data_IF_884364558694
#
_entry.id   IF_884364558694
#
_cell.length_a   1.000
_cell.length_b   1.000
_cell.length_c   1.000
_cell.angle_alpha   90.00
_cell.angle_beta   90.00
_cell.angle_gamma   90.00
#
_symmetry.space_group_name_H-M   'P 1'
#
loop_
_entity.id
_entity.type
_entity.pdbx_description
1 polymer ?
#
# COMPACT_ATOMS: atom_id res chain seq x y z
N UNK A 1 -29.02 25.55 -27.19
CA UNK A 1 -28.32 24.26 -27.50
C UNK A 1 -26.99 24.82 -26.45
N UNK A 2 -27.10 24.51 -25.18
CA UNK A 2 -25.82 24.90 -24.14
C UNK A 2 -24.53 24.54 -24.21
N UNK A 3 -24.02 25.18 -24.48
CA UNK A 3 -22.41 24.40 -24.60
C UNK A 3 -22.32 24.10 -22.89
N UNK A 4 -22.41 22.60 -22.61
CA UNK A 4 -21.83 22.49 -20.77
C UNK A 4 -20.32 22.52 -21.13
N UNK A 5 -19.92 23.67 -20.05
CA UNK A 5 -18.48 23.43 -19.97
C UNK A 5 -18.17 22.22 -19.27
N UNK A 6 -16.94 21.65 -20.06
CA UNK A 6 -16.05 20.52 -19.60
C UNK A 6 -15.32 21.26 -18.47
N UNK A 7 -15.99 21.02 -17.29
CA UNK A 7 -14.98 20.92 -16.07
C UNK A 7 -13.47 20.63 -16.21
N UNK A 8 -12.78 21.14 -15.90
CA UNK A 8 -11.22 20.55 -16.15
C UNK A 8 -11.52 19.38 -15.12
N UNK A 9 -11.18 17.60 -15.99
CA UNK A 9 -10.93 16.88 -14.96
C UNK A 9 -9.51 17.02 -13.77
N UNK A 10 -9.24 16.71 -13.24
CA UNK A 10 -8.01 16.42 -12.59
C UNK A 10 -6.89 15.45 -13.62
N UNK A 11 -5.71 16.24 -14.57
CA UNK A 11 -4.49 15.57 -15.00
C UNK A 11 -3.56 15.16 -14.12
N UNK A 12 -3.28 13.89 -13.66
CA UNK A 12 -2.42 13.71 -13.28
C UNK A 12 -0.93 14.14 -13.64
N UNK A 13 0.02 14.24 -12.93
CA UNK A 13 1.33 15.10 -13.59
C UNK A 13 2.26 14.01 -14.40
N UNK A 14 2.96 14.38 -15.44
CA UNK A 14 3.23 13.30 -15.75
C UNK A 14 4.66 12.78 -15.02
N UNK A 15 5.18 11.89 -15.05
CA UNK A 15 6.63 11.44 -14.25
C UNK A 15 7.49 11.53 -15.30
N UNK A 16 8.94 11.81 -14.58
CA UNK A 16 10.05 11.88 -15.33
C UNK A 16 10.47 10.50 -15.81
N UNK A 17 10.18 9.90 -17.11
CA UNK A 17 10.66 8.51 -17.88
C UNK A 17 12.13 8.51 -17.64
N UNK A 18 12.98 9.33 -17.42
CA UNK A 18 14.31 9.13 -17.05
C UNK A 18 14.77 8.39 -15.83
N UNK A 19 14.15 8.90 -14.51
CA UNK A 19 13.99 8.44 -13.13
C UNK A 19 13.26 7.10 -13.13
N UNK A 20 12.45 6.73 -13.30
CA UNK A 20 11.80 5.52 -13.82
C UNK A 20 12.47 4.48 -14.33
N UNK A 21 12.83 5.04 -15.23
CA UNK A 21 14.08 4.40 -16.04
C UNK A 21 15.72 3.71 -15.03
N UNK A 22 15.91 4.83 -14.62
CA UNK A 22 17.08 4.63 -13.72
C UNK A 22 16.82 3.86 -12.25
N UNK A 23 15.59 4.08 -11.60
CA UNK A 23 15.30 3.20 -10.72
C UNK A 23 15.11 1.66 -11.23
N UNK A 24 14.03 1.26 -12.68
CA UNK A 24 13.71 0.28 -12.85
C UNK A 24 15.76 -0.91 -13.17
N UNK A 25 16.47 0.10 -13.56
CA UNK A 25 17.58 -0.91 -13.84
C UNK A 25 18.33 -0.87 -12.45
N UNK A 26 18.18 -0.15 -11.24
CA UNK A 26 18.52 -0.27 -10.06
C UNK A 26 18.00 -1.45 -9.43
N UNK A 27 16.96 -1.55 -9.69
CA UNK A 27 15.98 -2.98 -9.03
C UNK A 27 16.08 -3.79 -9.85
N UNK A 28 16.17 -4.06 -11.11
CA UNK A 28 16.68 -5.35 -12.12
C UNK A 28 18.07 -5.90 -11.95
N UNK A 29 19.00 -4.72 -11.25
CA UNK A 29 20.43 -5.28 -11.11
C UNK A 29 20.16 -6.10 -9.62
N UNK A 30 19.37 -6.29 -8.95
CA UNK A 30 19.04 -6.61 -8.01
C UNK A 30 18.97 -8.54 -8.34
N UNK A 31 19.19 -8.36 -9.76
CA UNK A 31 18.85 -9.94 -10.12
C UNK A 31 17.22 -10.45 -10.37
N UNK A 32 17.45 -11.16 -11.35
CA UNK A 32 16.29 -11.51 -12.01
C UNK A 32 15.21 -12.68 -10.90
N UNK A 33 16.16 -13.63 -10.21
CA UNK A 33 15.62 -14.25 -8.72
C UNK A 33 15.13 -13.99 -7.86
N UNK A 34 16.00 -12.93 -7.21
CA UNK A 34 15.69 -11.96 -6.35
C UNK A 34 14.05 -11.26 -6.59
N UNK A 35 14.17 -10.40 -7.82
CA UNK A 35 12.19 -10.34 -8.06
C UNK A 35 11.41 -10.77 -7.87
N UNK A 36 12.10 -12.08 -8.66
CA UNK A 36 10.79 -13.60 -8.66
C UNK A 36 10.13 -13.83 -7.07
N UNK A 37 11.10 -13.65 -6.37
CA UNK A 37 10.83 -14.44 -5.30
C UNK A 37 10.31 -13.57 -4.31
N UNK A 38 10.67 -11.75 -4.71
CA UNK A 38 9.53 -11.00 -4.17
C UNK A 38 8.43 -10.74 -4.00
N UNK A 39 8.31 -10.82 -5.71
CA UNK A 39 7.12 -11.12 -6.05
C UNK A 39 6.42 -12.39 -5.93
N UNK A 40 6.69 -13.47 -5.67
CA UNK A 40 6.08 -14.78 -5.06
C UNK A 40 5.43 -14.07 -3.87
N UNK A 41 6.34 -13.06 -2.87
CA UNK A 41 6.05 -13.69 -1.62
C UNK A 41 4.75 -12.46 -1.57
N UNK A 42 4.92 -11.25 -2.02
CA UNK A 42 3.95 -10.16 -2.28
C UNK A 42 2.69 -11.27 -2.67
N UNK A 43 2.67 -11.89 -3.80
CA UNK A 43 1.56 -12.58 -4.50
C UNK A 43 0.78 -13.48 -3.38
N UNK A 44 1.92 -14.28 -2.30
CA UNK A 44 0.90 -15.45 -1.58
C UNK A 44 0.76 -14.07 -0.55
N UNK A 45 1.36 -12.64 -0.19
CA UNK A 45 0.24 -12.37 1.02
C UNK A 45 -1.31 -11.83 0.53
N UNK A 46 -1.08 -11.43 -0.66
CA UNK A 46 -2.48 -11.72 -1.92
C UNK A 46 -3.57 -12.40 -1.45
N UNK A 47 -3.31 -13.71 -1.67
CA UNK A 47 -3.67 -14.95 -1.85
C UNK A 47 -4.20 -15.15 0.00
N UNK A 48 -3.42 -14.98 0.45
CA UNK A 48 -3.96 -15.40 2.06
C UNK A 48 -5.03 -14.14 2.30
N UNK A 49 -4.92 -13.06 2.13
CA UNK A 49 -5.98 -11.70 2.41
C UNK A 49 -7.13 -12.36 1.53
N UNK A 50 -7.41 -13.07 0.23
CA UNK A 50 -7.91 -12.74 -0.54
C UNK A 50 -8.69 -14.79 0.13
N UNK A 51 -7.87 -15.44 0.60
CA UNK A 51 -8.36 -16.46 1.24
C UNK A 51 -8.54 -16.10 2.69
N UNK A 52 -8.23 -15.44 3.24
CA UNK A 52 -8.82 -15.37 4.82
C UNK A 52 -10.05 -14.40 4.84
N UNK A 53 -9.92 -13.34 4.27
CA UNK A 53 -10.61 -12.30 3.95
C UNK A 53 -11.97 -12.59 3.10
N UNK A 54 -12.72 -13.16 2.98
CA UNK A 54 -13.68 -13.78 1.57
C UNK A 54 -14.83 -14.00 2.46
N UNK A 55 -16.36 -13.76 1.79
CA UNK A 55 -17.44 -13.35 2.65
C UNK A 55 -17.80 -14.56 3.29
N UNK A 56 -17.37 -15.90 2.86
CA UNK A 56 -17.70 -16.87 4.30
C UNK A 56 -16.29 -16.83 4.99
N UNK A 57 -15.31 -16.81 5.19
CA UNK A 57 -14.16 -16.72 5.82
C UNK A 57 -14.05 -16.15 6.81
N UNK A 58 -14.30 -14.80 6.50
CA UNK A 58 -14.49 -13.41 7.80
C UNK A 58 -15.11 -13.60 8.37
N UNK A 59 -16.12 -14.23 8.36
CA UNK A 59 -17.39 -14.32 9.50
C UNK A 59 -16.72 -15.10 10.51
N UNK A 60 -15.60 -16.23 10.55
CA UNK A 60 -14.94 -17.17 11.26
C UNK A 60 -13.63 -16.89 11.85
N UNK A 61 -13.46 -16.14 11.46
CA UNK A 61 -11.47 -14.93 11.79
C UNK A 61 -11.20 -15.13 13.34
N UNK A 62 -10.23 -16.03 13.78
CA UNK A 62 -10.34 -15.85 15.30
C UNK A 62 -9.34 -14.91 15.32
N UNK A 63 -9.03 -14.61 16.71
CA UNK A 63 -8.31 -13.59 17.44
C UNK A 63 -6.89 -14.20 16.55
N UNK A 64 -6.24 -14.71 16.70
CA UNK A 64 -5.07 -15.44 16.11
C UNK A 64 -5.21 -15.56 14.40
N UNK A 65 -6.52 -15.47 13.71
CA UNK A 65 -6.04 -14.94 12.34
C UNK A 65 -6.11 -13.34 11.92
N UNK A 66 -6.83 -12.34 13.32
CA UNK A 66 -6.61 -11.28 13.10
C UNK A 66 -5.30 -10.88 12.82
N UNK A 67 -4.49 -11.57 14.51
CA UNK A 67 -3.23 -11.35 14.44
C UNK A 67 -1.98 -11.59 13.42
N UNK A 68 -2.42 -12.91 12.78
CA UNK A 68 -1.48 -12.91 11.54
C UNK A 68 -1.78 -12.20 10.17
N UNK A 69 -3.22 -11.39 10.02
CA UNK A 69 -3.23 -11.06 9.01
C UNK A 69 -2.65 -8.80 9.37
N UNK A 70 -2.80 -8.98 10.84
CA UNK A 70 -2.06 -7.20 11.31
C UNK A 70 -0.89 -7.36 11.43
N UNK A 71 0.32 -8.75 10.82
CA UNK A 71 1.45 -9.20 11.25
C UNK A 71 2.00 -8.77 9.70
N UNK A 72 0.86 -8.75 9.19
CA UNK A 72 1.48 -8.84 7.49
C UNK A 72 0.89 -6.96 6.94
N UNK A 73 0.71 -6.42 7.79
CA UNK A 73 0.53 -4.81 7.50
C UNK A 73 1.23 -4.34 7.97
N UNK A 74 2.04 -3.35 7.61
CA UNK A 74 3.28 -2.56 7.72
C UNK A 74 2.85 -1.59 9.00
N UNK A 75 1.72 -0.95 9.10
CA UNK A 75 1.15 0.29 9.58
C UNK A 75 0.53 -0.60 11.27
N UNK A 76 0.20 -1.61 11.09
CA UNK A 76 -0.47 -2.64 12.61
C UNK A 76 0.74 -2.97 12.49
N UNK A 77 1.80 -4.24 11.91
CA UNK A 77 2.80 -4.94 12.98
C UNK A 77 3.19 -5.07 14.28
N UNK A 78 3.64 -3.96 14.44
CA UNK A 78 4.15 -3.79 15.88
C UNK A 78 3.24 -3.12 16.88
N UNK A 79 1.97 -2.65 16.54
CA UNK A 79 0.68 -2.69 17.17
C UNK A 79 0.00 -3.33 17.13
N UNK A 80 -0.33 -4.88 16.42
CA UNK A 80 -1.26 -5.85 16.82
C UNK A 80 -2.45 -6.49 17.68
N UNK A 81 -1.01 -6.38 19.21
CA UNK A 81 -1.94 -6.78 19.89
C UNK A 81 -2.26 -5.35 20.49
N UNK A 82 -2.10 -4.08 21.00
CA UNK A 82 -2.66 -3.08 21.21
C UNK A 82 -3.79 -2.99 20.25
N UNK A 83 -4.14 -2.62 19.10
CA UNK A 83 -4.81 -2.69 17.89
C UNK A 83 -6.13 -3.74 18.41
N UNK A 84 -6.05 -5.14 18.44
CA UNK A 84 -7.09 -6.25 19.06
C UNK A 84 -7.23 -5.86 20.67
N UNK A 85 -6.94 -5.95 21.54
CA UNK A 85 -6.78 -5.21 22.69
C UNK A 85 -8.08 -3.96 23.12
N UNK A 86 -7.67 -3.01 22.36
CA UNK A 86 -7.82 -1.79 22.37
C UNK A 86 -9.60 -1.48 21.62
N UNK A 87 -9.64 -2.32 20.49
CA UNK A 87 -11.28 -2.17 19.68
C UNK A 87 -11.75 -3.60 20.02
N UNK A 88 -11.55 -4.39 20.13
CA UNK A 88 -12.01 -6.03 20.82
C UNK A 88 -11.67 -6.67 18.90
N UNK A 89 -11.60 -7.69 19.48
CA UNK A 89 -11.52 -9.15 17.93
C UNK A 89 -13.20 -9.15 17.05
N UNK A 90 -14.18 -9.10 17.74
CA UNK A 90 -15.41 -8.89 17.31
C UNK A 90 -15.35 -7.78 16.42
N UNK A 91 -15.25 -6.41 16.79
CA UNK A 91 -15.24 -5.27 16.77
C UNK A 91 -14.59 -4.68 15.31
N UNK A 92 -13.43 -5.29 15.41
CA UNK A 92 -12.08 -5.57 14.22
C UNK A 92 -12.61 -6.37 13.43
N UNK A 93 -13.15 -7.89 13.50
CA UNK A 93 -13.76 -8.44 12.74
C UNK A 93 -14.93 -7.69 11.44
N UNK A 94 -16.22 -6.68 12.35
CA UNK A 94 -16.64 -6.27 11.56
C UNK A 94 -16.56 -5.21 11.08
N UNK A 95 -15.81 -4.45 11.74
CA UNK A 95 -14.75 -3.07 10.32
C UNK A 95 -14.25 -3.64 9.16
N UNK A 96 -13.23 -4.60 9.37
CA UNK A 96 -13.05 -5.21 8.44
C UNK A 96 -14.08 -5.70 7.57
N UNK A 97 -14.82 -6.09 7.80
CA UNK A 97 -15.84 -7.04 6.68
C UNK A 97 -17.14 -6.02 6.63
N UNK A 98 -16.95 -5.19 6.91
CA UNK A 98 -17.82 -3.99 6.97
C UNK A 98 -16.85 -2.70 5.67
N UNK A 99 -15.62 -2.96 5.71
CA UNK A 99 -14.53 -2.26 4.74
C UNK A 99 -14.72 -2.48 3.58
N UNK A 100 -14.51 -4.02 3.51
CA UNK A 100 -14.67 -5.11 2.35
C UNK A 100 -16.01 -4.92 1.48
N UNK A 101 -16.80 -5.24 2.50
CA UNK A 101 -18.02 -5.87 1.40
C UNK A 101 -19.43 -4.46 1.81
N UNK A 102 -19.19 -3.99 2.78
CA UNK A 102 -20.41 -3.31 3.20
C UNK A 102 -21.38 -3.43 4.47
N UNK A 103 -22.01 -2.99 4.12
CA UNK A 103 -23.41 -3.10 5.35
C UNK A 103 -24.20 -4.64 4.54
N UNK A 104 -25.00 -5.47 4.95
CA UNK A 104 -25.73 -6.51 4.78
C UNK A 104 -26.79 -5.90 4.71
N UNK A 105 -27.29 -4.46 3.93
CA UNK A 105 -28.69 -4.04 4.21
C UNK A 105 -29.50 -4.66 3.41
N UNK A 106 -30.17 -5.87 3.31
CA UNK A 106 -31.02 -6.47 2.91
C UNK A 106 -32.67 -6.73 3.91
N UNK A 107 -33.57 -6.20 4.08
CA UNK A 107 -34.40 -6.29 5.12
C UNK A 107 -35.24 -6.42 3.71
N UNK A 108 -36.32 -8.02 3.83
CA UNK A 108 -37.04 -7.96 2.77
C UNK A 108 -37.05 -8.61 1.24
N UNK A 109 -35.48 -9.44 1.04
CA UNK A 109 -35.57 -9.60 -0.39
C UNK A 109 -35.24 -9.39 -1.41
N UNK A 110 -35.45 -7.94 -1.56
CA UNK A 110 -35.27 -6.48 -2.84
C UNK A 110 -34.07 -6.37 -2.71
N UNK A 111 -32.96 -6.94 -3.74
CA UNK A 111 -31.93 -6.95 -4.44
C UNK A 111 -30.90 -6.43 -3.31
N UNK A 112 -29.60 -7.18 -3.57
CA UNK A 112 -28.56 -7.11 -3.06
C UNK A 112 -27.80 -5.51 -3.20
N UNK A 113 -28.31 -4.59 -2.48
CA UNK A 113 -27.38 -3.10 -2.67
C UNK A 113 -26.00 -3.14 -3.35
N UNK A 114 -25.55 -2.63 -4.39
CA UNK A 114 -23.92 -2.84 -4.48
C UNK A 114 -23.50 -2.01 -3.43
N UNK A 115 -22.39 -1.27 -3.14
CA UNK A 115 -21.41 -0.78 -1.87
C UNK A 115 -21.14 0.24 -2.81
N UNK A 116 -22.09 1.16 -2.47
CA UNK A 116 -21.74 2.49 -3.52
C UNK A 116 -21.21 3.69 -2.87
N UNK A 117 -20.37 3.20 -1.87
CA UNK A 117 -19.30 3.91 -0.94
C UNK A 117 -17.99 4.08 -1.59
N UNK A 118 -17.53 5.42 -1.59
CA UNK A 118 -15.85 5.56 -2.03
C UNK A 118 -15.06 5.03 -1.04
N UNK A 119 -14.03 5.01 -2.06
CA UNK A 119 -12.75 4.63 -1.46
C UNK A 119 -12.47 5.41 -0.48
N UNK A 120 -12.58 6.47 0.10
CA UNK A 120 -12.53 7.58 1.58
C UNK A 120 -13.44 7.34 2.21
N UNK A 121 -14.46 6.72 1.54
CA UNK A 121 -15.87 6.84 2.67
C UNK A 121 -15.36 4.98 3.65
N UNK A 122 -14.50 4.55 2.66
CA UNK A 122 -14.55 3.04 3.35
C UNK A 122 -13.50 3.16 4.43
N UNK A 123 -12.30 3.90 3.79
CA UNK A 123 -11.26 3.96 4.45
C UNK A 123 -11.39 5.14 5.90
N UNK A 124 -12.57 6.12 6.06
CA UNK A 124 -12.32 7.05 6.82
C UNK A 124 -13.27 6.15 7.80
N UNK A 125 -14.42 5.51 7.46
CA UNK A 125 -15.25 4.69 8.30
C UNK A 125 -14.26 3.52 9.09
N UNK A 126 -13.76 2.95 8.22
CA UNK A 126 -13.03 2.10 9.11
C UNK A 126 -11.93 2.78 9.83
N UNK A 127 -11.31 3.74 9.58
CA UNK A 127 -10.49 4.10 10.59
C UNK A 127 -11.06 4.98 11.88
N UNK A 128 -12.56 5.50 11.88
CA UNK A 128 -13.26 5.55 12.90
C UNK A 128 -13.73 4.33 13.93
N UNK A 129 -13.49 3.28 13.45
CA UNK A 129 -14.15 2.15 13.60
C UNK A 129 -13.13 1.42 14.86
N UNK A 130 -11.42 1.42 14.69
CA UNK A 130 -9.95 0.79 15.03
C UNK A 130 -9.90 1.61 16.67
N UNK A 131 -9.28 1.32 17.30
CA UNK A 131 -8.36 2.19 18.47
C UNK A 131 -6.92 1.25 18.41
N UNK A 132 -6.17 1.80 19.20
CA UNK A 132 -4.66 1.26 19.05
C UNK A 132 -3.92 1.78 18.30
N UNK A 133 -4.11 2.84 17.42
CA UNK A 133 -3.76 2.98 16.14
C UNK A 133 -3.80 4.86 16.33
N UNK A 134 -3.10 6.00 15.93
CA UNK A 134 -3.40 6.53 14.61
C UNK A 134 -4.11 6.93 13.82
N UNK A 135 -4.82 8.25 13.85
CA UNK A 135 -5.61 7.96 12.14
C UNK A 135 -4.77 7.72 10.43
N UNK A 136 -3.41 7.97 10.89
CA UNK A 136 -3.10 7.51 9.36
C UNK A 136 -2.26 6.41 9.48
N UNK A 137 -2.24 5.85 10.85
CA UNK A 137 -1.82 4.12 10.57
C UNK A 137 -3.20 3.36 10.38
N UNK A 138 -4.66 3.94 11.00
CA UNK A 138 -5.76 3.13 10.05
C UNK A 138 -6.28 3.10 9.31
N UNK A 139 -5.84 4.26 8.46
CA UNK A 139 -6.23 4.25 6.93
C UNK A 139 -5.32 3.78 6.17
N UNK A 140 -3.65 3.56 6.66
CA UNK A 140 -2.65 2.72 6.01
C UNK A 140 -3.32 1.25 6.09
N UNK A 141 -3.49 0.81 7.14
CA UNK A 141 -4.37 -0.27 7.89
C UNK A 141 -5.24 -0.91 6.61
N UNK A 142 -6.18 0.17 6.67
CA UNK A 142 -7.72 0.02 5.40
C UNK A 142 -7.22 -0.25 4.16
N UNK A 143 -6.34 0.83 3.61
CA UNK A 143 -5.73 0.61 2.73
C UNK A 143 -5.26 -0.87 1.74
N UNK A 144 -3.98 -1.65 2.72
CA UNK A 144 -3.78 -2.76 2.51
C UNK A 144 -4.38 -3.91 2.43
N UNK A 145 -5.60 -3.75 3.63
CA UNK A 145 -6.59 -4.67 3.51
C UNK A 145 -7.80 -4.80 2.01
N UNK A 146 -7.71 -3.43 1.68
CA UNK A 146 -8.79 -3.27 0.44
C UNK A 146 -7.88 -4.17 -0.72
N UNK A 147 -6.33 -3.29 -0.61
CA UNK A 147 -5.63 -3.81 -2.40
C UNK A 147 -4.99 -5.56 -1.74
N UNK A 148 -4.79 -5.69 -0.78
CA UNK A 148 -4.29 -7.12 -0.82
C UNK A 148 -5.39 -7.83 -0.56
N UNK A 149 -6.58 -7.52 -0.70
CA UNK A 149 -8.07 -8.49 -0.56
C UNK A 149 -8.67 -8.80 -2.16
N UNK A 150 -8.93 -7.89 -3.29
CA UNK A 150 -9.16 -7.18 -4.55
C UNK A 150 -7.92 -6.64 -4.88
N UNK A 151 -6.84 -7.26 -5.44
CA UNK A 151 -5.66 -6.27 -6.05
C UNK A 151 -5.76 -6.02 -7.64
N UNK A 152 -7.00 -6.17 -7.88
CA UNK A 152 -7.33 -5.79 -9.01
C UNK A 152 -8.45 -4.70 -9.31
N UNK A 153 -8.80 -4.77 -8.15
CA UNK A 153 -9.90 -3.33 -8.02
C UNK A 153 -9.11 -2.24 -7.43
N UNK A 154 -8.32 -2.51 -6.36
CA UNK A 154 -7.54 -1.32 -5.56
C UNK A 154 -5.92 -1.37 -5.87
N UNK A 155 -5.61 -0.15 -6.05
CA UNK A 155 -4.29 0.04 -6.17
C UNK A 155 -3.99 0.53 -4.61
N UNK A 156 -2.75 0.07 -4.13
CA UNK A 156 -2.10 0.33 -2.89
C UNK A 156 -1.95 1.78 -2.67
N UNK A 157 -2.66 2.24 -1.74
CA UNK A 157 -2.50 4.07 -1.53
C UNK A 157 -2.40 3.76 0.02
N UNK A 158 -0.99 3.85 0.47
CA UNK A 158 -0.76 4.66 2.04
C UNK A 158 0.23 5.43 1.89
N UNK A 159 0.66 6.02 3.82
CA UNK A 159 0.99 7.00 3.63
C UNK A 159 2.80 7.34 3.17
N UNK A 160 3.23 6.15 3.16
CA UNK A 160 5.18 6.01 2.88
C UNK A 160 4.70 5.73 1.22
N UNK A 161 3.44 5.48 0.30
CA UNK A 161 3.85 5.92 -1.09
C UNK A 161 3.32 7.10 -1.61
N UNK A 162 2.25 7.74 -1.03
CA UNK A 162 1.71 9.26 -1.36
C UNK A 162 0.99 9.39 0.06
N UNK A 163 1.39 10.41 0.41
CA UNK A 163 0.61 11.14 1.81
C UNK A 163 0.06 12.58 1.21
N UNK A 164 -1.09 12.74 0.64
CA UNK A 164 -1.78 13.97 0.04
C UNK A 164 -1.37 15.65 1.68
N UNK A 165 -1.78 15.19 2.76
CA UNK A 165 -1.57 15.91 3.48
C UNK A 165 -0.11 16.75 4.15
N UNK A 166 0.89 15.98 3.79
CA UNK A 166 2.28 16.25 4.04
C UNK A 166 2.85 15.92 2.93
N UNK A 167 2.28 15.96 1.90
CA UNK A 167 3.35 15.72 0.25
C UNK A 167 4.30 14.71 0.75
N UNK A 168 4.15 13.97 0.98
CA UNK A 168 5.17 13.02 1.25
C UNK A 168 5.36 11.75 0.71
N UNK A 169 6.11 10.96 0.65
CA UNK A 169 6.44 9.55 0.20
C UNK A 169 7.13 9.10 -1.15
N UNK A 170 7.16 7.65 -1.76
CA UNK A 170 7.70 7.10 -2.71
C UNK A 170 7.31 8.06 -4.08
N UNK A 171 6.46 8.39 -4.11
CA UNK A 171 5.81 8.65 -5.75
C UNK A 171 6.46 10.25 -5.68
N UNK A 172 7.21 11.08 -4.49
CA UNK A 172 7.83 12.68 -4.89
C UNK A 172 9.13 11.87 -5.71
N UNK A 173 9.55 11.16 -5.80
CA UNK A 173 10.93 10.50 -6.20
C UNK A 173 10.94 10.26 -7.89
N UNK A 174 9.98 10.49 -8.39
CA UNK A 174 9.45 9.89 -9.81
C UNK A 174 9.22 11.22 -10.37
N UNK A 175 10.03 12.84 -9.55
CA UNK A 175 10.09 13.92 -10.30
C UNK A 175 10.98 14.48 -10.50
N UNK A 176 11.88 15.04 -11.63
CA UNK A 176 12.48 16.25 -10.63
C UNK A 176 12.52 17.47 -11.00
N UNK A 177 11.65 18.53 -10.37
CA UNK A 177 11.06 19.23 -9.80
C UNK A 177 11.00 19.39 -7.81
N UNK A 178 11.60 20.12 -7.52
CA UNK A 178 11.48 19.99 -6.06
C UNK A 178 10.64 20.68 -5.49
N UNK A 179 9.76 20.17 -4.17
CA UNK A 179 8.82 21.00 -3.55
C UNK A 179 8.88 22.39 -3.74
N UNK A 180 8.05 23.12 -4.47
CA UNK A 180 7.82 23.95 -4.63
C UNK A 180 7.10 24.98 -3.38
N UNK A 181 7.53 25.22 -2.46
CA UNK A 181 7.43 26.06 -0.79
C UNK A 181 5.85 26.34 -0.92
N UNK A 182 5.27 24.77 -0.71
CA UNK A 182 3.99 24.65 -0.58
C UNK A 182 2.91 25.43 -1.81
N UNK A 183 2.99 25.63 -2.80
CA UNK A 183 2.24 26.07 -4.25
C UNK A 183 2.25 24.53 -5.21
N UNK A 184 3.08 23.40 -5.17
CA UNK A 184 2.84 22.29 -6.02
C UNK A 184 1.91 20.94 -5.51
N UNK A 185 1.14 21.81 -4.65
CA UNK A 185 -0.02 20.95 -3.86
C UNK A 185 -0.64 19.64 -3.71
N UNK A 186 -1.06 19.44 -5.09
CA UNK A 186 -2.31 18.35 -5.44
C UNK A 186 -1.48 17.63 -6.55
N UNK A 187 -0.35 17.24 -7.13
CA UNK A 187 0.39 16.64 -8.24
C UNK A 187 -0.18 15.38 -8.17
N UNK A 188 -0.31 14.75 -7.40
CA UNK A 188 -0.47 13.43 -7.78
C UNK A 188 -1.71 13.00 -6.99
N UNK A 189 -2.59 13.81 -7.01
CA UNK A 189 -3.87 13.34 -6.77
C UNK A 189 -4.53 13.74 -4.98
N UNK A 190 -5.43 14.22 -4.61
CA UNK A 190 -5.90 14.52 -3.07
C UNK A 190 -7.17 13.32 -3.28
N UNK A 191 -7.32 12.62 -4.39
CA UNK A 191 -8.66 11.82 -3.89
C UNK A 191 -7.68 10.14 -4.49
N UNK A 192 -8.48 9.33 -4.00
CA UNK A 192 -8.58 7.88 -4.77
C UNK A 192 -7.98 7.98 -6.32
N UNK A 193 -9.20 8.24 -7.18
CA UNK A 193 -9.20 7.87 -8.63
C UNK A 193 -7.97 9.06 -8.89
N UNK A 194 -7.71 10.18 -8.05
CA UNK A 194 -6.64 11.13 -8.70
C UNK A 194 -5.39 10.40 -8.88
N UNK A 195 -5.08 9.87 -7.93
CA UNK A 195 -4.06 8.88 -7.76
C UNK A 195 -3.69 7.31 -8.29
N UNK A 196 -4.93 6.72 -8.08
CA UNK A 196 -5.12 6.06 -9.08
C UNK A 196 -4.58 6.24 -10.83
N UNK A 197 -4.64 7.32 -11.18
CA UNK A 197 -4.22 7.74 -12.83
C UNK A 197 -2.72 7.89 -12.85
N UNK A 198 -1.83 8.29 -11.24
CA UNK A 198 -0.38 8.13 -11.29
C UNK A 198 0.18 6.55 -11.29
N UNK A 199 -0.78 6.13 -10.49
CA UNK A 199 -0.51 4.52 -10.63
C UNK A 199 -0.50 3.49 -12.00
N UNK A 200 -1.64 3.89 -13.06
CA UNK A 200 -2.11 3.56 -14.30
C UNK A 200 -0.65 3.92 -14.90
N UNK A 201 -0.30 5.34 -14.96
CA UNK A 201 0.80 5.41 -15.76
C UNK A 201 1.99 4.89 -15.23
N UNK A 202 2.10 4.65 -14.15
CA UNK A 202 3.59 3.43 -13.88
C UNK A 202 3.65 2.61 -14.15
N UNK A 203 2.08 1.87 -13.98
CA UNK A 203 1.85 0.63 -14.68
C UNK A 203 2.54 0.69 -16.46
N UNK A 204 1.93 1.57 -17.15
CA UNK A 204 2.19 1.71 -18.15
C UNK A 204 3.59 2.02 -19.05
N UNK A 205 4.37 2.90 -17.81
CA UNK A 205 5.81 2.43 -18.10
C UNK A 205 6.23 1.65 -18.13
N UNK A 206 6.19 0.59 -17.02
CA UNK A 206 7.04 -0.59 -16.71
C UNK A 206 6.41 -1.52 -17.84
N UNK A 207 5.33 -1.09 -18.61
CA UNK A 207 5.06 -2.46 -19.36
C UNK A 207 5.87 -2.11 -21.15
N UNK A 208 6.03 -0.23 -21.34
CA UNK A 208 6.97 0.37 -22.10
C UNK A 208 8.68 -0.54 -21.80
N UNK A 209 8.82 -0.45 -20.94
CA UNK A 209 10.49 -0.71 -20.82
C UNK A 209 10.39 -2.37 -20.50
N UNK A 210 9.29 -2.94 -20.80
CA UNK A 210 8.82 -4.76 -20.78
C UNK A 210 8.81 -5.52 -19.89
N UNK A 211 8.71 -5.03 -18.88
CA UNK A 211 8.03 -5.60 -17.32
C UNK A 211 6.66 -6.05 -17.89
N UNK A 212 6.42 -7.25 -17.96
CA UNK A 212 5.12 -8.08 -18.45
C UNK A 212 4.61 -8.20 -16.76
N UNK A 213 3.92 -7.21 -16.50
CA UNK A 213 2.71 -7.16 -15.22
C UNK A 213 1.30 -7.80 -15.48
N UNK A 214 0.44 -8.40 -14.94
CA UNK A 214 -0.70 -8.41 -14.97
C UNK A 214 -2.05 -7.84 -13.76
N UNK A 215 -0.76 -7.50 -12.91
CA UNK A 215 -1.34 -6.60 -11.63
C UNK A 215 -0.62 -5.15 -11.30
N UNK A 216 -1.59 -5.11 -9.87
CA UNK A 216 -0.63 -3.93 -9.13
C UNK A 216 0.57 -4.23 -8.30
N UNK A 217 0.51 -6.21 -7.89
CA UNK A 217 1.72 -6.37 -7.33
C UNK A 217 3.28 -5.80 -7.55
N UNK A 218 3.12 -5.91 -8.84
CA UNK A 218 4.86 -5.45 -8.84
C UNK A 218 5.23 -3.84 -8.92
N UNK A 219 3.99 -3.10 -9.48
CA UNK A 219 4.16 -1.56 -9.30
C UNK A 219 4.03 -0.86 -7.35
N UNK A 220 3.38 -2.25 -6.46
CA UNK A 220 3.76 -1.71 -5.01
C UNK A 220 5.66 -2.66 -4.82
N UNK A 221 5.73 -3.17 -5.97
CA UNK A 221 7.47 -3.96 -5.66
C UNK A 221 8.10 -2.35 -6.03
N UNK A 222 7.91 -2.25 -6.98
CA UNK A 222 8.77 -1.09 -7.29
C UNK A 222 8.88 0.23 -6.52
N UNK A 223 7.75 0.64 -6.27
CA UNK A 223 7.49 1.97 -5.10
C UNK A 223 7.92 1.71 -3.76
N UNK A 224 7.97 0.39 -3.16
CA UNK A 224 8.49 -0.08 -2.25
C UNK A 224 9.70 -0.23 -2.23
N UNK A 225 10.51 -0.59 -3.11
CA UNK A 225 12.11 -0.19 -3.80
C UNK A 225 12.60 1.14 -3.61
N UNK A 226 12.01 2.29 -4.43
CA UNK A 226 11.88 3.23 -4.36
C UNK A 226 12.22 4.34 -3.44
N UNK A 227 11.49 3.68 -1.92
CA UNK A 227 11.01 4.49 -0.99
C UNK A 227 12.27 3.80 0.47
N UNK A 228 12.01 2.29 -0.48
CA UNK A 228 13.60 2.17 0.53
C UNK A 228 14.83 2.35 0.03
N UNK A 229 15.30 2.90 -1.07
CA UNK A 229 16.46 3.22 -1.67
C UNK A 229 16.50 4.73 -1.21
N UNK A 230 15.24 5.82 -1.12
CA UNK A 230 15.38 7.23 -0.40
C UNK A 230 15.79 7.15 1.08
N UNK A 231 15.06 6.12 2.06
CA UNK A 231 15.32 6.13 3.36
C UNK A 231 16.54 5.68 3.51
N UNK A 232 17.30 4.58 2.69
CA UNK A 232 18.61 4.43 2.91
C UNK A 232 19.99 5.83 2.79
N UNK A 233 19.35 6.23 1.84
CA UNK A 233 20.22 7.12 1.18
C UNK A 233 20.34 8.62 2.08
N UNK A 234 18.55 9.02 2.74
CA UNK A 234 18.93 9.95 3.99
C UNK A 234 19.35 9.75 4.67
N UNK A 235 19.50 8.24 5.71
CA UNK A 235 20.06 7.76 6.70
C UNK A 235 21.71 7.90 6.49
N UNK A 236 22.28 7.39 5.58
CA UNK A 236 23.65 7.62 5.03
C UNK A 236 24.44 9.26 4.63
N UNK A 237 23.20 10.19 4.99
CA UNK A 237 23.66 11.34 4.47
C UNK A 237 23.09 11.94 5.94
N UNK A 238 23.01 11.71 7.19
CA UNK A 238 22.50 12.12 8.20
C UNK A 238 23.41 11.16 9.27
N UNK A 239 23.45 9.90 8.83
CA UNK A 239 24.51 9.15 9.78
C UNK A 239 25.33 8.48 9.27
N UNK A 240 26.73 9.33 8.71
CA UNK A 240 28.04 8.62 7.87
C UNK A 240 28.56 7.73 9.12
N UNK A 241 28.00 7.62 10.15
CA UNK A 241 28.84 5.98 11.49
C UNK A 241 28.20 5.23 11.10
N UNK A 242 26.79 5.20 10.65
CA UNK A 242 25.61 4.24 10.69
C UNK A 242 25.81 3.05 9.39
N UNK A 243 26.56 3.73 8.81
CA UNK A 243 27.02 2.47 7.26
C UNK A 243 27.29 0.81 7.40
N UNK A 244 26.30 0.43 7.28
CA UNK A 244 26.30 -1.27 7.18
C UNK A 244 25.23 -1.71 8.73
N UNK A 245 24.53 -0.52 9.32
CA UNK A 245 23.93 -1.15 10.59
C UNK A 245 22.26 -1.03 9.62
N UNK A 246 22.36 -0.34 8.58
CA UNK A 246 20.80 -0.56 8.01
C UNK A 246 20.60 -2.01 6.95
N UNK A 247 19.43 -1.89 6.85
CA UNK A 247 18.86 -3.19 6.31
C UNK A 247 18.65 -3.01 4.61
N UNK A 248 19.23 -4.10 3.46
CA UNK A 248 19.31 -3.87 2.25
C UNK A 248 18.07 -3.06 1.61
N UNK A 249 17.97 -2.06 0.81
CA UNK A 249 16.75 -1.55 0.44
C UNK A 249 15.60 -2.92 -0.11
N UNK A 250 16.13 -3.75 -0.81
CA UNK A 250 15.17 -4.84 -0.92
C UNK A 250 14.50 -5.34 0.50
N UNK A 251 15.41 -5.50 1.76
CA UNK A 251 14.95 -5.67 2.95
C UNK A 251 14.10 -4.87 3.34
N UNK A 252 14.08 -4.01 3.93
CA UNK A 252 13.39 -2.86 3.55
C UNK A 252 12.18 -2.51 3.15
N UNK A 253 11.85 -2.84 1.90
CA UNK A 253 10.97 -2.87 0.71
C UNK A 253 9.96 -3.76 0.98
N UNK A 254 10.71 -5.19 1.43
CA UNK A 254 9.69 -6.24 1.81
C UNK A 254 8.87 -6.13 3.23
N UNK A 255 10.10 -5.21 4.04
CA UNK A 255 9.24 -5.10 5.31
C UNK A 255 7.90 -4.04 5.16
N UNK A 256 7.58 -2.91 4.54
CA UNK A 256 7.26 -2.00 3.63
C UNK A 256 5.72 -2.67 3.27
N UNK A 257 6.13 -3.74 2.93
CA UNK A 257 5.12 -4.77 2.02
C UNK A 257 5.01 -5.59 2.90
N UNK A 258 5.05 -5.87 4.08
CA UNK A 258 4.81 -6.82 5.40
C UNK A 258 4.71 -8.16 4.70
N UNK A 259 5.98 -8.49 3.94
CA UNK A 259 6.05 -10.13 3.35
C UNK A 259 7.59 -10.62 4.03
N UNK A 260 8.13 -9.57 4.74
CA UNK A 260 9.72 -9.88 5.44
C UNK A 260 9.54 -11.21 6.76
N UNK A 261 10.14 -12.16 6.43
CA UNK A 261 10.15 -13.31 7.45
C UNK A 261 10.96 -12.21 8.40
N UNK A 262 10.50 -12.91 9.92
CA UNK A 262 11.22 -12.29 10.65
C UNK A 262 12.44 -12.53 10.69
N UNK A 263 13.54 -12.28 10.64
CA UNK A 263 15.10 -12.55 11.13
C UNK A 263 14.84 -13.75 12.40
N UNK A 264 14.81 -15.24 12.34
CA UNK A 264 15.33 -15.46 13.21
C UNK A 264 16.66 -15.57 13.74
N UNK A 265 17.30 -14.47 14.70
CA UNK A 265 18.31 -14.97 15.07
C UNK A 265 19.09 -15.68 15.03
N UNK A 266 19.36 -16.56 14.87
CA UNK A 266 19.60 -17.77 15.32
C UNK A 266 20.62 -18.06 13.87
N UNK A 267 20.71 -17.05 13.00
CA UNK A 267 21.78 -17.42 11.81
C UNK A 267 22.91 -16.24 11.72
N UNK A 268 23.12 -16.06 12.70
CA UNK A 268 23.73 -14.89 13.07
C UNK A 268 25.62 -15.54 13.84
N UNK A 269 25.35 -16.57 14.09
CA UNK A 269 26.18 -17.52 14.53
C UNK A 269 27.02 -18.83 13.26
N UNK A 270 27.37 -18.55 12.30
CA UNK A 270 28.02 -19.21 11.58
C UNK A 270 28.42 -18.59 10.24
N UNK A 271 29.65 -17.26 10.26
CA UNK A 271 30.02 -17.37 9.12
C UNK A 271 31.47 -16.89 9.76
#
# INVERSE_FOLDING_TARGET
MSEMQQKGGFEAASLDEALIRDYLIKILSEGEEFLQDFYQDVKAKSELFEKKLSKDSIKKLTEKDLETILDKIFASRRKKKRIIEETGASNLREAIKKLLYGEESGFLGFGKKEDTRTWEEKVEEFARSIRGVDKRAARDIAAELLHFTFPDRYILWTSWIWDPETETGAIVFLKEESPTGGKGRKMYGETYDQFEQVYKQIMEKLHEFGVKVKDYLFVDIFLAMIYATYVDYMTLSTMHSAKGFFPPAGVMARRLLGVHAPILYTDVESS
#
